data_IF_118016355816
#
_entry.id   IF_118016355816
#
_cell.length_a   1.000
_cell.length_b   1.000
_cell.length_c   1.000
_cell.angle_alpha   90.00
_cell.angle_beta   90.00
_cell.angle_gamma   90.00
#
_symmetry.space_group_name_H-M   'P 1'
#
loop_
_entity.id
_entity.type
_entity.pdbx_description
1 polymer ?
#
# COMPACT_ATOMS: atom_id res chain seq x y z
N UNK A 1 -8.09 25.51 15.60
CA UNK A 1 -6.32 25.24 15.59
C UNK A 1 -5.62 24.94 14.54
N UNK A 2 -4.67 25.05 14.33
CA UNK A 2 -3.95 24.44 13.18
C UNK A 2 -2.90 23.76 14.20
N UNK A 3 -2.98 22.45 14.11
CA UNK A 3 -1.80 21.64 15.15
C UNK A 3 -0.65 22.09 14.66
N UNK A 4 0.53 22.62 15.13
CA UNK A 4 2.01 22.88 14.99
C UNK A 4 2.53 21.45 14.38
N UNK A 5 3.24 21.22 13.58
CA UNK A 5 3.73 19.75 13.07
C UNK A 5 5.10 20.01 14.52
N UNK A 6 4.95 18.99 15.36
CA UNK A 6 6.25 18.38 16.08
C UNK A 6 7.01 17.06 15.66
N UNK A 7 8.02 17.24 15.12
CA UNK A 7 9.12 16.44 14.66
C UNK A 7 8.93 15.12 15.87
N UNK A 8 9.09 15.64 16.66
CA UNK A 8 9.76 14.56 17.89
C UNK A 8 8.08 13.70 18.68
N UNK A 9 6.74 14.44 18.49
CA UNK A 9 5.91 13.79 18.66
C UNK A 9 5.35 12.66 17.37
N UNK A 10 6.14 13.28 16.21
CA UNK A 10 5.60 12.10 14.65
C UNK A 10 6.77 10.78 15.10
N UNK A 11 8.53 11.19 15.56
CA UNK A 11 9.55 10.24 15.54
C UNK A 11 8.52 9.30 17.02
N UNK A 12 8.40 9.59 18.05
CA UNK A 12 7.46 8.81 19.37
C UNK A 12 6.18 8.42 18.61
N UNK A 13 5.12 8.56 18.30
CA UNK A 13 4.70 7.84 17.25
C UNK A 13 4.73 6.38 16.30
N UNK A 14 5.67 7.20 15.73
CA UNK A 14 6.44 6.38 14.76
C UNK A 14 6.78 4.98 15.68
N UNK A 15 7.35 5.22 16.50
CA UNK A 15 8.41 4.41 17.75
C UNK A 15 7.21 3.43 18.59
N UNK A 16 6.35 4.09 18.64
CA UNK A 16 4.64 3.51 19.06
C UNK A 16 4.10 2.18 18.41
N UNK A 17 4.12 2.60 17.04
CA UNK A 17 3.92 2.13 16.42
C UNK A 17 4.54 0.56 15.63
N UNK A 18 5.56 1.05 15.92
CA UNK A 18 6.77 -0.19 14.94
C UNK A 18 6.84 -1.10 16.29
N UNK A 19 6.41 -0.98 17.89
CA UNK A 19 6.09 -1.34 18.86
C UNK A 19 5.09 -2.77 18.92
N UNK A 20 4.11 -1.80 18.34
CA UNK A 20 2.54 -2.52 18.42
C UNK A 20 2.88 -3.91 16.93
N UNK A 21 4.09 -3.67 16.14
CA UNK A 21 4.16 -4.65 14.66
C UNK A 21 4.20 -5.68 15.56
N UNK A 22 4.89 -6.21 16.28
CA UNK A 22 5.10 -8.02 16.95
C UNK A 22 3.49 -7.91 17.12
N UNK A 23 2.80 -7.63 18.10
CA UNK A 23 1.55 -7.85 18.58
C UNK A 23 0.68 -7.75 17.80
N UNK A 24 0.73 -6.94 16.67
CA UNK A 24 -0.28 -7.19 15.39
C UNK A 24 -0.13 -8.47 14.28
N UNK A 25 1.30 -8.59 14.16
CA UNK A 25 1.55 -10.09 13.47
C UNK A 25 1.01 -11.31 13.94
N UNK A 26 1.03 -11.31 15.91
CA UNK A 26 0.68 -12.45 16.78
C UNK A 26 -1.07 -12.13 16.54
N UNK A 27 -1.88 -11.62 16.29
CA UNK A 27 -3.10 -11.23 16.06
C UNK A 27 -3.57 -11.49 14.62
N UNK A 28 -2.98 -11.21 13.89
CA UNK A 28 -3.14 -11.58 12.69
C UNK A 28 -2.84 -13.30 12.29
N UNK A 29 -1.96 -13.94 13.08
CA UNK A 29 -1.65 -14.86 12.83
C UNK A 29 -3.04 -15.75 13.91
N UNK A 30 -3.16 -15.59 14.90
CA UNK A 30 -4.59 -16.11 15.79
C UNK A 30 -5.65 -16.10 15.17
N UNK A 31 -6.16 -14.75 14.07
CA UNK A 31 -7.10 -14.41 13.23
C UNK A 31 -7.05 -15.72 12.06
N UNK A 32 -5.89 -16.05 11.70
CA UNK A 32 -5.73 -16.96 10.75
C UNK A 32 -6.20 -18.37 11.27
N UNK A 33 -5.78 -18.77 12.71
CA UNK A 33 -5.43 -20.19 12.98
C UNK A 33 -7.19 -20.29 13.06
N UNK A 34 -8.22 -19.59 13.94
CA UNK A 34 -9.75 -19.08 14.57
C UNK A 34 -10.17 -19.54 12.84
N UNK A 35 -9.94 -18.73 11.93
CA UNK A 35 -10.94 -18.85 10.41
C UNK A 35 -10.61 -20.02 9.50
N UNK A 36 -9.50 -20.51 9.60
CA UNK A 36 -9.02 -21.64 8.63
C UNK A 36 -8.66 -23.08 9.77
N UNK A 37 -8.81 -22.91 10.72
CA UNK A 37 -8.85 -23.97 11.96
C UNK A 37 -7.14 -24.51 11.42
N UNK A 38 -6.65 -23.39 11.18
CA UNK A 38 -5.09 -24.00 11.17
C UNK A 38 -4.06 -22.69 11.37
N UNK A 39 -3.02 -23.38 12.39
CA UNK A 39 -1.96 -22.02 12.77
C UNK A 39 -1.04 -21.67 11.81
N UNK A 40 -1.05 -20.57 10.97
CA UNK A 40 0.14 -20.51 9.99
C UNK A 40 1.55 -20.02 10.99
N UNK A 41 2.40 -20.16 9.52
CA UNK A 41 4.06 -20.00 10.52
C UNK A 41 4.17 -18.45 10.68
N UNK A 42 4.27 -18.04 11.59
CA UNK A 42 4.36 -16.39 12.07
C UNK A 42 5.47 -16.22 11.25
N UNK A 43 6.40 -16.28 10.88
CA UNK A 43 7.21 -15.92 9.65
C UNK A 43 6.71 -15.42 8.49
N UNK A 44 6.01 -16.43 8.24
CA UNK A 44 5.35 -16.39 6.98
C UNK A 44 4.11 -15.08 6.78
N UNK A 45 3.53 -15.00 7.77
CA UNK A 45 2.83 -13.65 8.00
C UNK A 45 3.47 -12.35 8.16
N UNK A 46 4.44 -12.62 8.74
CA UNK A 46 4.98 -11.59 9.13
C UNK A 46 5.63 -10.98 7.77
N UNK A 47 5.98 -11.99 6.77
CA UNK A 47 6.54 -11.01 6.01
C UNK A 47 5.48 -10.79 4.89
N UNK A 48 3.97 -11.85 4.31
CA UNK A 48 3.51 -11.23 3.66
C UNK A 48 2.50 -10.16 3.69
N UNK A 49 2.64 -9.69 5.10
CA UNK A 49 1.56 -8.58 5.88
C UNK A 49 2.05 -7.70 6.60
N UNK A 50 3.41 -7.39 6.80
CA UNK A 50 3.70 -6.66 7.21
C UNK A 50 3.35 -4.68 6.94
N UNK A 51 3.82 -4.92 5.55
CA UNK A 51 3.28 -3.59 4.80
C UNK A 51 1.70 -3.09 5.07
N UNK A 52 0.74 -4.24 5.72
CA UNK A 52 -0.73 -4.05 6.01
C UNK A 52 -0.75 -3.14 7.02
N UNK A 53 0.08 -4.76 8.00
CA UNK A 53 -0.18 -4.20 9.80
C UNK A 53 0.72 -3.19 9.86
N UNK A 54 1.93 -2.44 9.49
CA UNK A 54 2.58 -1.20 9.54
C UNK A 54 1.28 -0.24 9.39
N UNK A 55 0.91 0.02 8.23
CA UNK A 55 -0.25 1.05 8.36
C UNK A 55 -1.45 0.70 9.79
N UNK A 56 -1.63 -0.76 9.60
CA UNK A 56 -2.77 -0.77 11.08
C UNK A 56 -2.61 -0.07 12.05
N UNK A 57 -1.13 0.14 12.24
CA UNK A 57 -0.62 0.40 13.67
C UNK A 57 -0.40 2.06 13.69
N UNK A 58 0.14 2.34 12.52
CA UNK A 58 0.05 3.64 12.42
C UNK A 58 -0.61 4.48 12.85
N UNK A 59 -2.05 3.86 12.18
CA UNK A 59 -3.73 4.84 12.19
C UNK A 59 -4.20 4.13 13.80
N UNK A 60 -3.71 3.43 14.20
CA UNK A 60 -4.01 3.01 15.47
C UNK A 60 -3.29 3.68 16.57
N UNK A 61 -2.33 4.20 16.74
CA UNK A 61 -1.51 4.91 17.21
C UNK A 61 -1.88 5.98 17.05
N UNK A 62 -2.14 7.00 15.83
CA UNK A 62 -2.44 8.43 15.33
C UNK A 62 -3.82 8.70 16.14
N UNK A 63 -4.93 7.67 16.17
CA UNK A 63 -5.99 7.70 16.79
C UNK A 63 -6.03 7.61 17.95
N UNK A 64 -5.33 6.74 19.05
CA UNK A 64 -5.12 6.67 20.18
C UNK A 64 -4.88 7.77 20.90
N UNK A 65 -3.97 8.56 20.47
CA UNK A 65 -3.45 9.52 20.73
C UNK A 65 -4.24 10.70 20.69
N UNK A 66 -5.21 10.63 19.90
CA UNK A 66 -6.39 11.88 19.42
C UNK A 66 -7.81 11.75 20.17
N UNK A 67 -7.73 10.47 20.57
CA UNK A 67 -9.05 10.18 21.48
C UNK A 67 -9.57 11.29 22.14
N UNK A 68 -8.92 11.93 22.80
CA UNK A 68 -9.27 13.00 23.59
C UNK A 68 -9.71 14.46 22.93
N UNK A 69 -9.73 14.63 22.05
CA UNK A 69 -9.79 15.50 21.09
C UNK A 69 -11.15 15.56 19.92
N UNK A 70 -11.56 14.65 19.79
CA UNK A 70 -13.31 14.61 19.27
C UNK A 70 -14.04 14.11 19.60
N UNK A 71 -15.27 15.16 19.52
CA UNK A 71 -16.23 14.42 19.97
C UNK A 71 -17.70 14.79 18.80
N UNK A 72 -16.76 14.82 17.86
CA UNK A 72 -17.87 15.29 16.68
C UNK A 72 -18.15 14.42 15.66
N UNK A 73 -17.95 12.96 15.65
CA UNK A 73 -18.82 11.79 14.89
C UNK A 73 -18.91 10.40 15.63
N UNK A 74 -20.27 10.94 15.63
CA UNK A 74 -21.45 9.24 16.18
C UNK A 74 -21.83 8.73 15.05
N UNK A 75 -20.96 8.78 13.94
CA UNK A 75 -21.72 7.96 12.82
C UNK A 75 -21.35 6.20 12.91
N UNK A 76 -22.49 5.76 13.54
CA UNK A 76 -22.91 4.54 13.35
C UNK A 76 -22.80 3.76 12.65
N UNK A 77 -21.54 2.58 12.99
CA UNK A 77 -21.11 1.68 11.36
C UNK A 77 -22.05 0.34 11.89
N UNK A 78 -22.94 0.30 10.70
CA UNK A 78 -23.28 -1.49 10.85
C UNK A 78 -22.93 -2.11 9.84
N UNK A 79 -21.76 -2.07 8.96
CA UNK A 79 -21.18 -2.29 7.97
C UNK A 79 -19.78 -2.23 7.63
N UNK A 80 -19.06 -3.17 8.32
CA UNK A 80 -17.84 -3.12 7.46
C UNK A 80 -17.23 -3.85 6.20
N UNK A 81 -16.37 -3.39 5.26
CA UNK A 81 -16.31 -3.83 3.95
C UNK A 81 -14.77 -4.00 4.07
N UNK A 82 -14.65 -5.63 4.35
CA UNK A 82 -13.24 -5.90 3.87
C UNK A 82 -12.94 -6.17 2.72
N UNK A 83 -11.29 -5.73 2.16
CA UNK A 83 -10.63 -5.56 0.99
C UNK A 83 -10.30 -6.78 0.98
N UNK A 84 -10.24 -7.19 -0.13
CA UNK A 84 -10.19 -8.46 -0.88
C UNK A 84 -8.61 -8.83 -0.73
N UNK A 85 -7.69 -8.10 -0.87
CA UNK A 85 -6.71 -7.88 -1.45
C UNK A 85 -5.92 -7.08 -0.57
N UNK A 86 -4.65 -7.43 0.19
CA UNK A 86 -3.77 -6.37 0.81
C UNK A 86 -3.35 -4.99 0.57
N UNK A 87 -3.71 -4.61 -1.14
CA UNK A 87 -3.36 -3.47 -1.25
C UNK A 87 -3.95 -2.19 -0.40
N UNK A 88 -3.64 -0.96 -0.33
CA UNK A 88 -4.25 -0.22 0.41
C UNK A 88 -4.83 1.05 -0.45
N UNK A 89 -6.21 1.16 -0.59
CA UNK A 89 -6.76 2.20 -0.98
C UNK A 89 -7.54 3.13 0.17
N UNK A 90 -7.69 4.27 -0.93
CA UNK A 90 -8.42 5.22 0.52
C UNK A 90 -9.59 5.15 1.25
N UNK A 91 -10.56 4.07 0.27
CA UNK A 91 -11.82 3.82 0.91
C UNK A 91 -11.36 2.91 2.06
N UNK A 92 -10.72 2.39 2.17
CA UNK A 92 -10.31 1.09 3.27
C UNK A 92 -9.92 2.10 4.35
N UNK A 93 -9.04 3.06 4.21
CA UNK A 93 -8.19 4.00 5.35
C UNK A 93 -9.56 4.55 6.39
N UNK A 94 -10.43 5.04 5.52
CA UNK A 94 -11.74 5.44 6.23
C UNK A 94 -12.73 4.34 6.93
N UNK A 95 -12.68 3.89 6.38
CA UNK A 95 -13.42 2.35 6.88
C UNK A 95 -12.50 2.26 8.45
N UNK A 96 -11.18 1.78 8.14
CA UNK A 96 -10.15 1.37 9.29
C UNK A 96 -10.19 2.28 10.52
N UNK A 97 -10.49 3.89 10.05
CA UNK A 97 -10.44 4.51 10.92
C UNK A 97 -11.53 4.90 11.80
N UNK A 98 -13.12 4.42 11.50
CA UNK A 98 -14.32 4.56 12.03
C UNK A 98 -14.26 3.26 12.86
N UNK A 99 -13.74 2.42 12.41
CA UNK A 99 -13.48 0.83 12.97
C UNK A 99 -12.64 1.29 13.94
N UNK A 100 -11.64 1.91 14.36
CA UNK A 100 -11.36 2.11 15.22
C UNK A 100 -11.46 3.19 16.40
N UNK A 101 -11.99 4.17 15.62
CA UNK A 101 -12.67 4.71 16.74
C UNK A 101 -14.04 3.93 17.68
N UNK A 102 -14.49 3.44 16.57
CA UNK A 102 -15.68 2.53 17.94
C UNK A 102 -15.33 1.97 18.61
N UNK A 103 -13.97 0.81 18.48
CA UNK A 103 -13.44 -0.03 19.15
C UNK A 103 -13.14 0.51 20.34
N UNK A 104 -12.14 2.13 20.30
CA UNK A 104 -12.50 2.74 21.22
C UNK A 104 -13.20 3.43 21.86
N UNK A 105 -14.54 3.91 21.30
CA UNK A 105 -15.67 4.04 22.50
C UNK A 105 -16.25 2.90 22.97
N UNK A 106 -16.41 1.87 22.00
CA UNK A 106 -17.10 0.52 22.51
C UNK A 106 -16.22 -0.09 23.96
N UNK A 107 -16.38 0.30 24.97
CA UNK A 107 -16.12 -0.58 26.07
C UNK A 107 -16.32 -1.87 26.26
N UNK A 108 -17.50 -1.97 25.43
CA UNK A 108 -18.29 -3.61 25.48
C UNK A 108 -18.27 -4.20 24.02
N UNK A 109 -18.52 -5.56 24.56
CA UNK A 109 -18.68 -6.84 23.20
C UNK A 109 -19.36 -6.46 22.35
N UNK A 110 -20.91 -5.81 22.70
CA UNK A 110 -21.77 -5.62 22.09
C UNK A 110 -22.10 -4.92 20.69
N UNK A 111 -21.38 -3.93 20.28
CA UNK A 111 -20.70 -2.80 18.90
C UNK A 111 -20.33 -4.06 18.39
N UNK A 112 -19.46 -5.09 18.54
CA UNK A 112 -18.87 -5.87 17.19
C UNK A 112 -20.06 -6.43 16.54
N UNK A 113 -20.81 -7.33 17.65
CA UNK A 113 -22.38 -7.94 17.30
C UNK A 113 -22.89 -7.48 16.14
N UNK A 114 -23.03 -5.93 16.11
CA UNK A 114 -24.03 -5.10 14.98
C UNK A 114 -23.10 -5.39 13.79
N UNK A 115 -22.06 -5.56 13.76
CA UNK A 115 -21.14 -4.82 12.20
C UNK A 115 -21.64 -6.23 11.40
N UNK A 116 -21.92 -6.13 9.81
CA UNK A 116 -22.16 -6.73 8.81
C UNK A 116 -20.69 -6.51 8.24
N UNK A 117 -20.14 -8.14 8.25
CA UNK A 117 -18.52 -8.03 7.46
C UNK A 117 -18.98 -7.97 5.97
N UNK A 118 -18.77 -7.61 5.05
CA UNK A 118 -19.16 -7.90 3.38
C UNK A 118 -17.46 -7.81 2.88
N UNK A 119 -17.70 -8.38 1.47
CA UNK A 119 -16.04 -8.27 1.01
C UNK A 119 -16.62 -7.18 -0.25
N UNK A 120 -15.40 -6.21 -0.48
CA UNK A 120 -14.89 -5.22 -1.63
C UNK A 120 -15.35 -6.06 -3.15
N UNK A 121 -15.41 -4.90 -3.56
CA UNK A 121 -16.23 -5.92 -5.40
C UNK A 121 -14.41 -5.60 -6.02
N UNK A 122 -14.12 -7.08 -5.96
CA UNK A 122 -13.07 -7.39 -6.86
C UNK A 122 -12.45 -6.27 -8.12
N UNK A 123 -11.47 -5.34 -8.26
CA UNK A 123 -10.86 -4.97 -9.33
C UNK A 123 -9.93 -5.76 -9.94
N UNK A 124 -10.72 -6.61 -11.24
CA UNK A 124 -10.38 -7.56 -11.88
C UNK A 124 -9.07 -6.22 -12.67
N UNK A 125 -7.77 -6.43 -12.41
CA UNK A 125 -6.41 -6.40 -13.30
C UNK A 125 -6.32 -6.75 -14.03
N UNK A 126 -6.37 -6.38 -15.32
CA UNK A 126 -6.21 -6.53 -16.56
C UNK A 126 -4.61 -7.12 -16.76
N UNK A 127 -3.37 -8.57 -17.41
CA UNK A 127 -2.00 -8.09 -17.28
C UNK A 127 -1.80 -7.32 -18.50
N UNK A 128 -1.18 -6.54 -18.81
CA UNK A 128 -0.73 -5.86 -19.84
C UNK A 128 -0.61 -6.50 -21.10
N UNK A 129 -0.72 -6.23 -22.09
CA UNK A 129 0.07 -7.50 -23.58
C UNK A 129 1.44 -6.74 -23.34
N UNK A 130 1.69 -5.96 -22.75
CA UNK A 130 3.06 -5.16 -22.72
C UNK A 130 4.07 -6.85 -21.45
N UNK A 131 3.47 -7.01 -20.60
CA UNK A 131 4.33 -7.68 -19.43
C UNK A 131 3.77 -9.45 -20.17
N UNK A 132 3.01 -9.98 -20.92
CA UNK A 132 2.94 -11.26 -21.80
C UNK A 132 3.53 -10.94 -22.56
N UNK A 133 4.39 -10.18 -23.69
CA UNK A 133 5.32 -10.43 -24.43
C UNK A 133 6.56 -10.82 -23.97
N UNK A 134 6.88 -9.80 -22.66
CA UNK A 134 8.41 -9.58 -22.40
C UNK A 134 8.18 -11.24 -21.82
N UNK A 135 7.42 -11.80 -20.74
CA UNK A 135 7.63 -12.68 -20.26
C UNK A 135 7.78 -13.92 -21.58
N UNK A 136 7.58 -13.70 -22.63
CA UNK A 136 8.10 -14.74 -23.75
C UNK A 136 9.63 -14.37 -23.96
N UNK A 137 9.81 -13.64 -23.61
CA UNK A 137 11.24 -13.11 -24.49
C UNK A 137 12.72 -13.87 -22.94
N UNK A 138 12.26 -14.57 -21.92
CA UNK A 138 13.13 -14.96 -20.90
C UNK A 138 12.94 -16.36 -21.41
N UNK A 139 14.74 -16.96 -21.13
CA UNK A 139 14.54 -18.37 -21.07
C UNK A 139 14.46 -18.81 -19.40
N UNK A 140 13.91 -20.09 -19.33
CA UNK A 140 13.29 -20.85 -18.11
C UNK A 140 14.52 -21.04 -17.64
N UNK A 141 16.00 -21.76 -17.62
CA UNK A 141 17.10 -21.41 -16.66
C UNK A 141 18.09 -20.18 -16.42
N UNK A 142 16.86 -18.76 -16.28
CA UNK A 142 17.49 -17.49 -15.91
C UNK A 142 17.64 -17.11 -14.86
N UNK A 143 18.20 -17.12 -14.07
CA UNK A 143 19.08 -16.80 -12.50
C UNK A 143 18.25 -15.74 -11.81
N UNK A 144 17.86 -15.06 -12.68
CA UNK A 144 16.73 -14.10 -11.72
C UNK A 144 15.49 -13.84 -12.32
N UNK A 145 14.47 -13.50 -11.76
CA UNK A 145 13.19 -13.28 -12.34
C UNK A 145 12.41 -12.26 -12.09
N UNK A 146 12.41 -11.30 -12.71
CA UNK A 146 11.89 -10.15 -12.77
C UNK A 146 10.10 -9.57 -12.71
N UNK A 147 9.81 -9.15 -11.58
CA UNK A 147 8.00 -9.12 -11.60
C UNK A 147 7.95 -7.56 -11.28
N UNK A 148 6.56 -7.06 -12.10
CA UNK A 148 6.55 -5.06 -12.04
C UNK A 148 7.64 -4.65 -12.06
N UNK A 149 9.14 -4.48 -12.24
CA UNK A 149 10.11 -3.55 -12.45
C UNK A 149 9.49 -1.93 -13.08
N UNK A 150 9.94 -1.03 -12.09
CA UNK A 150 9.93 0.22 -12.61
C UNK A 150 10.47 0.85 -13.30
N UNK A 151 10.26 0.63 -14.93
CA UNK A 151 11.15 0.93 -15.61
C UNK A 151 10.76 2.23 -16.61
N UNK A 152 11.21 3.76 -16.45
CA UNK A 152 10.80 4.93 -16.90
C UNK A 152 11.74 4.99 -18.32
N UNK A 153 11.49 3.80 -19.24
CA UNK A 153 11.89 4.07 -20.70
C UNK A 153 10.83 3.70 -21.50
N UNK A 154 10.89 3.47 -22.77
CA UNK A 154 9.97 3.36 -23.97
C UNK A 154 9.80 1.94 -24.24
N UNK A 155 8.84 1.81 -24.62
CA UNK A 155 8.40 -0.11 -24.73
C UNK A 155 9.61 -0.65 -25.32
N UNK A 156 9.79 0.08 -26.46
CA UNK A 156 11.21 -0.64 -27.64
C UNK A 156 12.61 -0.69 -27.01
N UNK A 157 12.68 0.51 -26.11
CA UNK A 157 14.04 0.23 -25.13
C UNK A 157 14.11 -1.01 -23.65
N UNK A 158 12.79 -0.94 -23.22
CA UNK A 158 12.60 -2.27 -22.61
C UNK A 158 12.47 -3.45 -23.52
N UNK A 159 11.86 -4.03 -24.57
CA UNK A 159 11.88 -4.88 -25.01
C UNK A 159 13.32 -5.67 -25.46
N UNK A 160 13.94 -4.73 -26.13
CA UNK A 160 15.55 -4.90 -26.42
C UNK A 160 16.54 -5.07 -25.22
N UNK A 161 16.04 -4.08 -23.90
CA UNK A 161 16.84 -4.84 -22.75
C UNK A 161 16.29 -6.35 -22.35
N UNK A 162 15.54 -6.57 -22.15
CA UNK A 162 14.70 -8.16 -21.90
C UNK A 162 15.20 -8.74 -22.91
N UNK A 163 14.96 -8.42 -23.95
CA UNK A 163 16.27 -9.27 -25.46
C UNK A 163 17.43 -9.96 -24.88
N UNK A 164 18.35 -8.92 -24.54
CA UNK A 164 19.76 -8.49 -24.33
C UNK A 164 19.96 -9.52 -23.30
N UNK A 165 19.27 -9.78 -22.35
CA UNK A 165 19.65 -9.99 -20.80
C UNK A 165 18.81 -11.06 -20.63
N UNK A 166 17.56 -12.07 -21.45
CA UNK A 166 16.99 -12.95 -21.69
C UNK A 166 17.69 -14.20 -21.20
N UNK A 167 18.86 -14.68 -21.15
CA UNK A 167 19.56 -15.75 -20.83
C UNK A 167 19.53 -15.50 -18.88
N UNK A 168 20.04 -14.33 -18.15
CA UNK A 168 19.82 -14.04 -16.99
C UNK A 168 18.95 -13.94 -16.53
N UNK A 169 18.01 -12.86 -17.00
CA UNK A 169 16.96 -12.44 -16.66
C UNK A 169 15.74 -13.10 -17.52
N UNK A 170 14.24 -13.55 -16.18
CA UNK A 170 13.20 -14.08 -16.94
C UNK A 170 12.16 -13.16 -16.67
N UNK A 171 11.34 -12.20 -17.56
CA UNK A 171 10.21 -11.32 -16.89
C UNK A 171 9.23 -12.33 -16.68
N UNK A 172 8.44 -12.06 -15.67
CA UNK A 172 7.28 -12.51 -15.24
C UNK A 172 6.26 -11.49 -15.03
N UNK A 173 4.91 -11.91 -15.84
CA UNK A 173 3.80 -10.73 -15.38
C UNK A 173 3.87 -10.78 -14.04
N UNK A 174 2.89 -10.18 -13.04
CA UNK A 174 2.08 -9.95 -12.01
C UNK A 174 1.43 -11.28 -11.64
N UNK A 175 2.42 -12.70 -10.94
CA UNK A 175 1.34 -13.85 -10.69
C UNK A 175 0.36 -13.53 -10.02
N UNK A 176 -0.82 -14.50 -10.55
CA UNK A 176 -1.72 -15.02 -10.22
C UNK A 176 -2.21 -15.89 -9.77
N UNK A 177 -3.42 -16.31 -8.19
CA UNK A 177 -3.63 -16.90 -7.53
C UNK A 177 -4.69 -17.17 -8.24
N UNK A 178 -5.04 -18.62 -8.66
CA UNK A 178 -7.01 -18.62 -9.36
C UNK A 178 -7.33 -19.35 -7.71
N UNK A 179 -7.37 -18.26 -6.67
CA UNK A 179 -7.90 -18.27 -5.69
C UNK A 179 -10.12 -18.36 -5.88
N UNK A 180 -10.28 -19.36 -5.21
CA UNK A 180 -11.63 -19.29 -5.45
C UNK A 180 -12.35 -17.98 -4.96
N UNK A 181 -13.70 -17.39 -5.27
CA UNK A 181 -14.47 -16.41 -4.20
C UNK A 181 -14.75 -17.11 -3.00
N UNK A 182 -14.33 -16.78 -2.18
CA UNK A 182 -14.89 -16.69 -1.03
C UNK A 182 -15.74 -16.04 0.09
N UNK A 183 -16.60 -16.27 0.31
CA UNK A 183 -17.33 -15.23 1.85
C UNK A 183 -16.49 -14.98 2.89
N UNK A 184 -17.19 -14.06 3.61
CA UNK A 184 -15.75 -13.35 4.56
C UNK A 184 -16.45 -14.59 5.79
N UNK A 185 -15.22 -15.30 6.53
CA UNK A 185 -15.89 -15.91 7.91
C UNK A 185 -16.20 -14.95 8.97
N UNK A 186 -17.55 -14.37 8.68
CA UNK A 186 -17.66 -13.52 9.36
C UNK A 186 -17.67 -13.90 10.72
N UNK A 187 -19.09 -15.10 11.31
CA UNK A 187 -18.62 -15.49 13.00
C UNK A 187 -17.16 -15.99 13.17
N UNK A 188 -16.35 -16.57 12.92
CA UNK A 188 -15.22 -16.66 13.50
C UNK A 188 -14.31 -15.30 13.13
N UNK A 189 -14.07 -14.37 12.42
CA UNK A 189 -13.78 -13.08 12.87
C UNK A 189 -13.97 -12.25 13.68
N UNK A 190 -16.03 -12.05 13.99
CA UNK A 190 -15.84 -11.32 15.08
C UNK A 190 -16.08 -12.26 16.74
N UNK A 191 -15.88 -13.74 16.65
CA UNK A 191 -16.21 -14.57 17.68
C UNK A 191 -14.23 -13.89 18.22
N UNK A 192 -12.88 -14.24 17.54
CA UNK A 192 -11.89 -13.42 18.01
C UNK A 192 -12.18 -12.18 18.05
N UNK A 193 -12.30 -11.36 17.72
CA UNK A 193 -13.04 -10.00 18.19
C UNK A 193 -13.19 -9.20 19.42
N UNK A 194 -14.45 -10.75 19.69
CA UNK A 194 -15.23 -10.41 21.12
C UNK A 194 -14.02 -11.17 22.24
N UNK A 195 -13.57 -12.29 21.89
CA UNK A 195 -12.61 -12.69 22.84
C UNK A 195 -11.52 -11.49 22.94
N UNK A 196 -10.61 -10.96 22.25
CA UNK A 196 -9.86 -9.80 22.28
C UNK A 196 -10.43 -9.11 22.93
N UNK A 197 -11.53 -7.87 22.95
CA UNK A 197 -11.86 -7.16 23.45
C UNK A 197 -12.56 -7.88 25.34
N UNK A 198 -12.83 -9.07 25.26
CA UNK A 198 -12.96 -9.55 26.59
C UNK A 198 -11.79 -9.67 27.27
N UNK A 199 -10.07 -9.88 26.80
CA UNK A 199 -9.12 -9.94 27.50
C UNK A 199 -9.07 -8.63 28.44
N UNK A 200 -7.67 -8.87 29.55
CA UNK A 200 -7.05 -8.05 30.11
C UNK A 200 -5.77 -7.18 29.40
N UNK A 201 -5.47 -7.74 28.06
CA UNK A 201 -4.45 -7.52 27.60
C UNK A 201 -4.51 -5.99 27.13
N UNK A 202 -3.43 -5.03 26.78
CA UNK A 202 -3.15 -3.86 26.44
C UNK A 202 -3.45 -3.81 25.10
N UNK A 203 -3.23 -4.66 24.44
CA UNK A 203 -3.34 -4.74 22.81
C UNK A 203 -4.93 -5.30 22.16
N UNK A 204 -5.83 -5.67 23.12
CA UNK A 204 -6.80 -6.00 22.99
C UNK A 204 -7.58 -5.26 22.21
N UNK A 205 -7.74 -4.08 21.61
CA UNK A 205 -8.38 -3.33 20.43
C UNK A 205 -7.99 -3.39 19.48
N UNK A 206 -6.10 -3.71 19.04
CA UNK A 206 -5.61 -3.79 18.21
C UNK A 206 -5.82 -5.36 17.64
N UNK A 207 -6.14 -6.21 18.15
CA UNK A 207 -6.43 -7.32 17.89
C UNK A 207 -7.53 -7.66 17.58
N UNK A 208 -8.56 -6.94 17.91
CA UNK A 208 -10.13 -6.89 17.48
C UNK A 208 -10.38 -5.84 16.05
N UNK A 209 -9.33 -5.02 16.11
CA UNK A 209 -9.12 -3.86 14.75
C UNK A 209 -9.05 -5.06 13.80
N UNK A 210 -7.64 -5.95 14.03
CA UNK A 210 -6.87 -6.68 12.70
C UNK A 210 -8.35 -7.73 12.53
N UNK A 211 -8.80 -8.48 13.72
CA UNK A 211 -9.96 -9.50 13.13
C UNK A 211 -10.88 -8.85 12.32
N UNK A 212 -11.43 -7.39 12.35
CA UNK A 212 -12.47 -7.25 11.95
C UNK A 212 -12.01 -6.35 10.48
N UNK A 213 -10.89 -6.29 10.53
CA UNK A 213 -10.19 -5.60 9.01
C UNK A 213 -9.40 -6.06 8.06
N UNK A 214 -8.68 -6.90 8.51
CA UNK A 214 -7.46 -7.70 7.85
C UNK A 214 -8.22 -8.21 6.24
N UNK A 215 -7.74 -8.02 5.21
CA UNK A 215 -7.74 -8.32 4.08
C UNK A 215 -8.60 -9.85 3.92
N UNK A 216 -9.13 -10.04 3.00
CA UNK A 216 -9.23 -11.96 3.03
C UNK A 216 -7.85 -12.48 2.31
N UNK A 217 -7.28 -12.03 1.49
CA UNK A 217 -5.80 -12.52 0.99
C UNK A 217 -4.91 -12.84 2.14
N UNK A 218 -5.05 -12.36 3.36
CA UNK A 218 -4.12 -12.25 4.96
C UNK A 218 -4.89 -13.40 5.75
N UNK A 219 -5.96 -13.39 5.23
CA UNK A 219 -6.71 -14.10 6.51
C UNK A 219 -7.71 -15.29 5.63
N UNK A 220 -8.78 -15.53 5.22
CA UNK A 220 -9.58 -16.45 4.38
C UNK A 220 -8.41 -17.26 3.42
N UNK A 221 -8.16 -16.77 2.57
CA UNK A 221 -7.20 -17.30 1.69
C UNK A 221 -5.57 -17.53 1.73
N UNK A 222 -5.07 -16.93 2.63
CA UNK A 222 -3.39 -17.07 3.25
C UNK A 222 -3.32 -18.41 3.10
N UNK A 223 -3.78 -19.61 3.81
CA UNK A 223 -3.10 -21.18 2.59
C UNK A 223 -3.45 -21.55 1.93
N UNK A 224 -4.47 -20.96 0.84
CA UNK A 224 -4.55 -21.07 -0.30
C UNK A 224 -3.57 -20.44 -1.15
N UNK A 225 -3.24 -19.53 -0.92
CA UNK A 225 -2.01 -18.63 -1.47
C UNK A 225 -0.68 -18.93 -1.41
N UNK A 226 -0.56 -19.65 -0.15
CA UNK A 226 0.98 -20.38 0.26
C UNK A 226 0.76 -21.45 -0.45
N UNK A 227 -0.68 -22.54 -0.73
CA UNK A 227 0.09 -23.52 -1.17
C UNK A 227 0.14 -23.71 -2.82
N UNK A 228 -0.56 -22.72 -3.31
CA UNK A 228 -0.51 -22.21 -4.64
C UNK A 228 1.40 -21.93 -4.96
N UNK A 229 1.51 -21.10 -3.86
CA UNK A 229 3.25 -20.62 -4.07
C UNK A 229 3.74 -21.78 -3.98
N UNK A 230 3.61 -23.08 -2.89
CA UNK A 230 4.15 -23.89 -2.66
C UNK A 230 4.46 -24.74 -4.25
N UNK A 231 3.53 -24.81 -4.96
CA UNK A 231 3.83 -25.71 -6.47
C UNK A 231 4.24 -24.60 -7.13
N UNK A 232 4.07 -23.80 -6.98
CA UNK A 232 5.12 -22.69 -8.11
C UNK A 232 6.44 -23.16 -8.43
N UNK A 233 6.82 -23.12 -9.27
CA UNK A 233 8.18 -23.01 -9.70
C UNK A 233 8.98 -21.85 -9.36
N UNK A 234 10.01 -21.97 -8.50
CA UNK A 234 10.81 -20.99 -7.63
C UNK A 234 12.32 -20.94 -7.66
N UNK A 235 12.67 -21.72 -9.26
CA UNK A 235 13.76 -22.10 -9.49
C UNK A 235 14.75 -20.63 -9.56
N UNK A 236 14.51 -19.43 -9.56
CA UNK A 236 15.18 -18.38 -10.09
C UNK A 236 15.59 -18.46 -8.55
N UNK A 237 17.41 -17.58 -8.64
CA UNK A 237 18.18 -17.44 -7.33
C UNK A 237 18.46 -15.83 -6.90
N UNK A 238 17.28 -15.18 -7.74
CA UNK A 238 17.08 -13.69 -7.40
C UNK A 238 15.85 -13.56 -7.79
N UNK A 239 15.24 -13.00 -7.28
CA UNK A 239 13.80 -12.20 -7.47
C UNK A 239 13.69 -10.76 -7.60
N UNK A 240 13.60 -9.79 -8.71
CA UNK A 240 13.87 -8.61 -8.74
C UNK A 240 12.53 -7.85 -8.84
N UNK A 241 12.22 -6.68 -8.25
CA UNK A 241 11.13 -6.07 -8.94
C UNK A 241 10.99 -4.47 -7.77
N UNK A 242 10.04 -3.88 -8.89
CA UNK A 242 9.87 -2.40 -7.95
C UNK A 242 8.62 -2.31 -6.92
N UNK A 243 7.15 -2.89 -7.20
CA UNK A 243 6.59 -2.79 -6.65
C UNK A 243 5.47 -3.89 -6.49
N UNK A 244 6.16 -5.06 -6.54
CA UNK A 244 5.39 -6.34 -6.29
C UNK A 244 4.86 -6.83 -5.00
N UNK A 245 6.05 -6.21 -3.97
CA UNK A 245 5.89 -6.06 -2.88
C UNK A 245 4.90 -5.46 -2.17
N UNK A 246 4.34 -4.48 -2.55
CA UNK A 246 3.56 -3.59 -2.15
C UNK A 246 2.12 -4.46 -2.60
N UNK A 247 2.01 -4.45 -4.03
CA UNK A 247 0.69 -5.11 -4.47
C UNK A 247 0.50 -6.26 -4.82
N UNK A 248 1.40 -7.74 -4.76
CA UNK A 248 0.76 -8.17 -5.39
C UNK A 248 0.86 -9.42 -4.01
N UNK A 249 0.28 -9.81 -3.43
CA UNK A 249 0.22 -10.86 -2.12
C UNK A 249 0.51 -12.12 -2.57
N UNK A 250 0.11 -12.69 -4.20
CA UNK A 250 0.36 -13.92 -4.95
C UNK A 250 2.52 -13.70 -4.86
N UNK A 251 3.02 -12.21 -5.42
CA UNK A 251 3.77 -12.38 -5.45
C UNK A 251 4.53 -12.71 -3.77
N UNK A 252 4.24 -11.67 -2.87
CA UNK A 252 4.87 -12.65 -1.45
C UNK A 252 4.79 -13.51 -1.00
N UNK A 253 4.15 -14.43 -1.34
CA UNK A 253 3.50 -15.54 -0.55
C UNK A 253 5.03 -16.75 -1.98
N UNK A 254 5.26 -16.50 -2.96
CA UNK A 254 5.83 -16.75 -3.93
C UNK A 254 7.78 -16.87 -3.09
N UNK A 255 7.86 -15.41 -2.80
CA UNK A 255 9.15 -14.97 -1.83
C UNK A 255 9.29 -15.76 -1.04
N UNK A 256 8.11 -15.86 -0.08
CA UNK A 256 8.43 -16.53 1.39
C UNK A 256 8.84 -18.09 0.92
N UNK A 257 8.17 -18.95 -0.15
CA UNK A 257 8.74 -19.91 -0.45
C UNK A 257 9.73 -20.12 -1.17
N UNK A 258 10.37 -19.11 -1.87
CA UNK A 258 11.69 -19.05 -2.63
C UNK A 258 12.60 -18.67 -1.46
N UNK A 259 12.02 -17.74 -0.66
CA UNK A 259 13.28 -17.87 0.49
C UNK A 259 14.05 -18.93 1.43
N UNK A 260 12.89 -19.88 2.06
CA UNK A 260 12.58 -21.06 2.14
C UNK A 260 13.98 -22.22 1.40
N UNK A 261 13.76 -21.66 0.15
CA UNK A 261 15.06 -22.57 -0.87
C UNK A 261 16.34 -21.43 -1.04
N UNK A 262 16.60 -20.78 -0.52
CA UNK A 262 17.64 -20.11 -0.51
C UNK A 262 17.52 -18.89 -1.88
N UNK A 263 16.69 -18.46 -2.28
CA UNK A 263 16.23 -17.32 -3.06
C UNK A 263 16.44 -16.23 -2.19
N UNK A 264 16.63 -15.38 -3.06
CA UNK A 264 17.34 -13.65 -2.27
C UNK A 264 16.32 -12.62 -3.37
N UNK A 265 15.65 -11.62 -2.80
CA UNK A 265 14.95 -10.98 -3.07
C UNK A 265 15.73 -9.25 -3.10
N UNK A 266 15.41 -8.66 -4.17
CA UNK A 266 15.92 -7.60 -5.01
C UNK A 266 15.20 -6.52 -4.56
N UNK A 267 15.07 -5.42 -4.17
CA UNK A 267 14.16 -4.45 -4.39
C UNK A 267 14.91 -3.03 -5.12
N UNK A 268 14.14 -2.73 -6.09
CA UNK A 268 14.24 -1.11 -6.24
C UNK A 268 13.65 0.08 -5.72
N UNK A 269 14.09 0.85 -5.63
CA UNK A 269 13.30 2.40 -5.26
C UNK A 269 11.89 2.36 -6.75
N UNK A 270 10.75 2.71 -5.93
CA UNK A 270 9.55 3.37 -6.61
C UNK A 270 9.23 4.28 -6.03
N UNK A 271 8.18 5.00 -6.79
CA UNK A 271 7.82 6.44 -6.13
C UNK A 271 8.40 7.78 -5.91
N UNK A 272 8.17 8.67 -5.35
CA UNK A 272 9.28 9.64 -5.01
C UNK A 272 8.98 9.52 -3.04
N UNK A 273 9.98 10.36 -2.20
CA UNK A 273 10.23 10.86 -0.87
C UNK A 273 11.32 9.63 -0.79
N UNK A 274 11.70 8.76 -0.76
CA UNK A 274 12.71 7.84 -0.75
C UNK A 274 14.27 8.30 -0.60
N UNK A 275 14.85 8.31 0.63
CA UNK A 275 16.16 8.97 0.59
C UNK A 275 16.05 10.50 0.47
N UNK A 276 14.78 11.00 1.11
CA UNK A 276 14.26 13.06 0.90
C UNK A 276 13.99 12.85 2.74
N UNK A 277 12.98 11.87 2.44
CA UNK A 277 11.98 11.96 4.13
C UNK A 277 12.87 11.16 5.13
N UNK A 278 13.18 12.57 6.15
CA UNK A 278 13.86 11.62 7.23
C UNK A 278 12.81 10.09 7.73
N UNK A 279 11.71 10.05 7.66
CA UNK A 279 11.21 8.47 7.95
C UNK A 279 9.94 8.47 6.75
N UNK A 280 10.66 7.27 6.44
CA UNK A 280 9.86 6.54 5.09
C UNK A 280 9.23 4.98 5.34
N UNK A 281 8.14 5.10 5.38
CA UNK A 281 7.15 3.69 5.96
C UNK A 281 7.69 2.60 4.63
N UNK A 282 7.37 2.90 3.21
CA UNK A 282 7.82 2.54 2.13
C UNK A 282 9.30 2.00 2.23
N UNK A 283 10.07 2.90 2.06
CA UNK A 283 11.45 2.69 2.11
C UNK A 283 12.11 2.04 2.94
N UNK A 284 11.56 1.87 4.50
CA UNK A 284 12.17 1.18 5.49
C UNK A 284 11.41 0.16 5.51
N UNK A 285 10.15 -0.08 4.87
CA UNK A 285 10.17 -1.82 4.76
C UNK A 285 10.48 -2.78 3.68
N UNK A 286 10.81 -1.88 2.46
CA UNK A 286 11.88 -2.08 1.00
C UNK A 286 12.87 -2.57 1.78
N UNK A 287 13.70 -2.27 2.53
CA UNK A 287 14.87 -1.88 2.92
C UNK A 287 15.09 -3.28 3.64
N UNK A 288 14.23 -3.60 4.76
CA UNK A 288 13.61 -4.55 5.77
C UNK A 288 13.66 -5.71 4.79
N UNK A 289 12.41 -6.09 4.12
CA UNK A 289 12.37 -6.86 3.22
C UNK A 289 13.43 -7.58 2.38
N UNK A 290 14.54 -6.97 1.87
CA UNK A 290 14.99 -7.37 0.74
C UNK A 290 16.30 -7.94 1.21
N UNK A 291 17.02 -8.34 0.18
CA UNK A 291 18.60 -8.71 0.57
C UNK A 291 19.55 -7.37 -0.10
N UNK A 292 18.81 -6.74 -0.97
CA UNK A 292 19.11 -5.43 -1.54
C UNK A 292 18.39 -4.75 -1.91
N UNK A 293 18.21 -3.59 -1.63
CA UNK A 293 17.95 -2.49 -2.22
C UNK A 293 18.25 -1.49 -2.57
N UNK A 294 17.94 -1.19 -4.21
CA UNK A 294 18.60 -0.03 -5.21
C UNK A 294 18.06 1.22 -5.30
N UNK A 295 18.44 2.32 -5.15
CA UNK A 295 18.02 3.47 -5.32
C UNK A 295 18.29 4.39 -6.46
N UNK A 296 17.77 5.52 -6.36
CA UNK A 296 18.22 6.84 -7.63
C UNK A 296 19.02 7.64 -7.30
N UNK A 297 20.54 7.16 -6.95
CA UNK A 297 21.41 7.48 -6.79
C UNK A 297 21.74 8.44 -5.55
N UNK A 298 21.54 7.63 -4.21
CA UNK A 298 21.78 7.96 -3.35
C UNK A 298 22.10 6.22 -2.11
N UNK A 299 22.70 6.49 -1.18
CA UNK A 299 23.63 5.58 -0.32
C UNK A 299 23.17 6.00 0.99
N UNK A 300 22.97 4.87 2.11
CA UNK A 300 22.66 4.62 3.38
C UNK A 300 24.13 3.96 3.80
N UNK A 301 24.55 5.08 4.88
CA UNK A 301 25.69 4.72 5.54
C UNK A 301 25.47 3.81 6.73
N UNK A 302 24.46 3.51 7.48
CA UNK A 302 23.86 2.92 8.63
C UNK A 302 23.27 1.50 7.49
N UNK A 303 23.84 1.27 6.17
CA UNK A 303 23.33 -0.09 5.46
C UNK A 303 24.08 -0.04 3.99
N UNK A 304 25.03 0.01 4.11
CA UNK A 304 25.84 0.22 3.02
C UNK A 304 25.91 -0.78 2.26
N UNK A 305 25.73 -1.84 2.33
CA UNK A 305 26.33 -3.38 2.00
C UNK A 305 24.07 -4.08 1.02
N UNK A 306 23.43 -3.09 2.00
CA UNK A 306 22.05 -3.10 1.22
C UNK A 306 21.42 -2.53 0.78
N UNK A 307 21.47 -1.19 0.82
CA UNK A 307 21.31 0.05 0.00
C UNK A 307 22.19 0.48 -0.82
N UNK A 308 21.75 0.40 -2.31
CA UNK A 308 22.99 0.81 -3.18
C UNK A 308 22.74 1.49 -4.54
N UNK A 309 23.23 2.59 -4.47
CA UNK A 309 22.54 3.84 -5.82
C UNK A 309 22.81 2.95 -6.95
N UNK A 310 22.07 2.88 -7.78
CA UNK A 310 22.00 2.73 -9.50
C UNK A 310 22.23 4.41 -9.95
N UNK A 311 22.48 4.41 -11.40
CA UNK A 311 22.93 5.31 -12.22
C UNK A 311 21.38 5.76 -12.22
N UNK A 312 20.79 7.18 -11.91
CA UNK A 312 19.46 7.55 -12.32
C UNK A 312 19.26 7.86 -13.73
N UNK A 313 18.48 6.92 -14.17
CA UNK A 313 18.00 6.34 -15.60
C UNK A 313 17.16 8.08 -16.20
N UNK A 314 17.84 8.96 -15.63
CA UNK A 314 16.99 10.41 -16.29
C UNK A 314 15.72 10.47 -17.42
N UNK A 315 14.74 10.32 -17.95
CA UNK A 315 14.28 10.49 -18.73
C UNK A 315 14.39 11.44 -19.85
N UNK A 316 15.03 11.19 -21.25
CA UNK A 316 15.51 12.31 -22.03
C UNK A 316 14.28 13.32 -21.85
N UNK A 317 14.55 14.63 -21.70
CA UNK A 317 13.50 15.71 -21.96
C UNK A 317 13.18 15.74 -23.29
N UNK A 318 11.52 15.57 -22.87
CA UNK A 318 11.07 16.16 -25.11
C UNK A 318 11.25 17.56 -25.18
N UNK A 319 11.63 17.72 -26.22
CA UNK A 319 11.35 18.84 -26.97
C UNK A 319 10.25 19.21 -27.56
N UNK A 320 9.10 18.98 -26.98
CA UNK A 320 7.53 19.84 -27.45
C UNK A 320 7.08 21.32 -27.25
N UNK A 321 6.65 21.15 -27.88
CA UNK A 321 5.39 23.07 -27.84
C UNK A 321 4.72 22.17 -27.20
N UNK A 322 4.96 23.41 -25.96
CA UNK A 322 4.04 23.38 -24.30
C UNK A 322 2.84 23.52 -24.69
N UNK A 323 1.68 22.15 -24.34
CA UNK A 323 0.47 22.01 -24.72
C UNK A 323 -0.35 23.02 -23.73
N UNK A 324 0.08 23.36 -22.67
CA UNK A 324 -0.55 24.13 -21.37
C UNK A 324 0.00 23.85 -20.35
N UNK A 325 -0.38 23.72 -19.23
CA UNK A 325 -0.15 23.39 -17.99
C UNK A 325 -0.67 22.30 -17.29
N UNK A 326 -0.01 21.14 -16.66
CA UNK A 326 -0.62 19.91 -16.08
C UNK A 326 -0.19 20.09 -14.58
N UNK A 327 -1.84 20.36 -14.30
CA UNK A 327 -1.93 20.50 -12.77
C UNK A 327 -2.23 19.07 -11.93
N UNK A 328 -1.31 18.65 -10.62
CA UNK A 328 -1.44 17.38 -9.84
C UNK A 328 -2.06 17.93 -8.81
N UNK A 329 -3.11 17.17 -8.63
CA UNK A 329 -4.29 17.20 -7.06
C UNK A 329 -3.01 16.41 -6.47
N UNK A 330 -2.98 16.59 -5.15
CA UNK A 330 -3.00 15.76 -4.20
C UNK A 330 -4.30 14.96 -3.61
N UNK A 331 -4.35 13.73 -3.47
CA UNK A 331 -5.33 12.85 -2.65
C UNK A 331 -6.00 13.80 -1.73
N UNK A 332 -7.19 13.63 -1.80
CA UNK A 332 -8.18 14.31 -1.04
C UNK A 332 -8.63 13.31 0.47
N UNK A 333 -7.63 13.50 1.25
CA UNK A 333 -7.90 12.16 2.55
C UNK A 333 -8.51 12.95 3.59
N UNK A 334 -9.26 12.93 4.71
CA UNK A 334 -9.47 13.25 6.17
C UNK A 334 -9.03 12.67 6.92
N UNK A 335 -8.39 11.44 6.78
CA UNK A 335 -7.87 10.48 7.34
C UNK A 335 -6.25 10.20 7.29
N UNK A 336 -5.86 10.06 8.29
CA UNK A 336 -4.13 9.27 8.48
C UNK A 336 -3.73 8.64 7.50
N UNK A 337 -3.26 8.57 6.34
CA UNK A 337 -2.73 7.12 5.62
C UNK A 337 -1.24 6.77 6.32
N UNK A 338 -0.78 6.99 6.73
CA UNK A 338 0.65 6.32 7.39
C UNK A 338 1.15 7.64 8.15
N UNK A 339 1.91 7.51 9.24
CA UNK A 339 2.82 8.09 9.99
C UNK A 339 3.89 8.71 9.12
N UNK A 340 4.47 9.65 8.36
CA UNK A 340 5.23 10.06 7.59
C UNK A 340 5.38 11.26 7.32
N UNK A 341 5.68 12.24 6.98
CA UNK A 341 6.20 13.24 6.28
C UNK A 341 5.14 13.93 5.39
N UNK A 342 3.75 13.48 5.37
CA UNK A 342 2.65 14.03 4.21
C UNK A 342 1.63 14.93 4.60
N UNK A 343 1.59 15.56 3.66
CA UNK A 343 0.63 16.27 4.31
C UNK A 343 -0.90 15.90 4.93
N UNK A 344 -0.88 16.78 6.58
CA UNK A 344 -2.43 16.33 7.06
C UNK A 344 -3.23 16.77 6.14
N UNK A 345 -4.76 16.68 6.92
CA UNK A 345 -6.05 16.59 6.21
C UNK A 345 -5.82 18.41 6.35
N UNK A 346 -5.23 18.96 6.94
CA UNK A 346 -5.69 20.80 7.23
C UNK A 346 -4.43 20.67 6.19
N UNK A 347 -3.08 20.36 5.84
CA UNK A 347 -2.27 20.92 4.82
C UNK A 347 -2.81 20.55 3.35
N UNK A 348 -3.83 19.26 2.83
CA UNK A 348 -4.70 19.06 2.26
C UNK A 348 -5.59 20.09 1.76
N UNK A 349 -6.23 19.96 2.84
CA UNK A 349 -7.35 21.16 2.48
C UNK A 349 -6.34 22.76 2.23
N UNK A 350 -5.59 23.19 2.49
CA UNK A 350 -4.43 24.46 2.49
C UNK A 350 -4.16 24.18 1.18
N UNK A 351 -3.70 23.01 0.54
CA UNK A 351 -3.30 22.78 -1.04
C UNK A 351 -4.27 23.09 -1.99
N UNK A 352 -5.38 22.39 -1.30
CA UNK A 352 -7.24 22.73 -2.39
C UNK A 352 -7.11 24.36 -2.63
N UNK A 353 -7.24 24.91 -1.32
CA UNK A 353 -7.21 26.41 -0.97
C UNK A 353 -6.25 27.15 -2.25
N UNK A 354 -5.01 26.84 -2.10
CA UNK A 354 -3.85 27.67 -2.96
C UNK A 354 -3.81 27.12 -4.16
N UNK A 355 -4.40 25.98 -4.54
CA UNK A 355 -4.30 25.57 -6.04
C UNK A 355 -5.67 26.36 -6.51
N UNK A 356 -6.69 26.75 -5.87
CA UNK A 356 -7.72 27.17 -6.24
C UNK A 356 -7.10 28.70 -6.40
N UNK A 357 -6.48 29.26 -5.76
CA UNK A 357 -5.85 30.79 -5.77
C UNK A 357 -5.00 30.91 -6.64
N UNK A 358 -4.13 29.85 -7.28
CA UNK A 358 -3.51 29.82 -8.49
C UNK A 358 -4.08 30.11 -9.09
N UNK A 359 -5.05 29.22 -9.67
CA UNK A 359 -5.79 28.95 -11.35
C UNK A 359 -6.89 30.17 -11.56
N UNK A 360 -7.55 30.66 -10.14
CA UNK A 360 -7.76 31.82 -10.45
C UNK A 360 -6.87 33.29 -10.81
N UNK A 361 -5.86 33.43 -10.59
CA UNK A 361 -5.06 34.32 -11.33
C UNK A 361 -4.69 34.19 -12.75
N UNK A 362 -4.92 32.82 -12.74
CA UNK A 362 -4.03 32.49 -14.59
C UNK A 362 -4.64 32.96 -15.21
N UNK A 363 -4.05 33.97 -16.66
CA UNK A 363 -4.44 34.36 -17.43
C UNK A 363 -5.64 33.90 -18.11
N UNK A 364 -6.03 34.48 -18.83
CA UNK A 364 -7.95 33.63 -19.92
C UNK A 364 -7.28 32.59 -20.88
N UNK A 365 -6.20 32.81 -21.69
CA UNK A 365 -5.82 32.60 -22.80
C UNK A 365 -4.72 30.77 -22.04
N UNK A 366 -4.69 30.83 -20.59
CA UNK A 366 -3.99 30.16 -20.33
C UNK A 366 -4.60 28.73 -19.98
N UNK A 367 -4.32 27.07 -20.55
CA UNK A 367 -4.92 26.23 -20.68
C UNK A 367 -4.44 25.54 -19.63
N UNK A 368 -5.26 24.95 -18.13
CA UNK A 368 -4.71 23.79 -17.11
C UNK A 368 -5.32 22.75 -17.42
N UNK A 369 -5.09 21.67 -17.42
CA UNK A 369 -5.38 19.85 -17.03
C UNK A 369 -5.05 20.24 -15.64
N UNK A 370 -6.18 19.83 -15.12
CA UNK A 370 -6.07 19.49 -13.58
C UNK A 370 -6.17 18.22 -13.54
N UNK A 371 -5.10 17.59 -12.91
CA UNK A 371 -5.54 15.76 -12.83
C UNK A 371 -4.83 15.16 -11.82
N UNK A 372 -6.27 14.42 -11.03
CA UNK A 372 -6.34 14.18 -9.78
C UNK A 372 -6.56 12.51 -9.77
N UNK A 373 -6.21 12.07 -8.58
CA UNK A 373 -6.08 10.28 -8.68
C UNK A 373 -7.37 9.74 -8.47
N UNK A 374 -8.27 9.08 -9.48
CA UNK A 374 -9.37 7.91 -8.79
C UNK A 374 -10.48 8.46 -8.15
N UNK A 375 -10.75 8.41 -6.82
CA UNK A 375 -11.85 8.32 -6.15
C UNK A 375 -11.57 9.84 -5.81
N UNK A 376 -10.36 10.32 -5.18
CA UNK A 376 -10.02 11.84 -4.59
C UNK A 376 -10.12 12.76 -5.62
N UNK A 377 -11.45 13.21 -6.06
CA UNK A 377 -11.30 14.04 -6.50
C UNK A 377 -11.52 15.44 -6.27
N UNK A 378 -10.93 16.40 -7.18
CA UNK A 378 -10.25 18.05 -6.38
C UNK A 378 -11.78 18.48 -7.07
N UNK A 379 -12.13 19.41 -6.07
CA UNK A 379 -13.47 20.05 -5.59
C UNK A 379 -13.28 21.07 -6.97
N UNK A 380 -13.73 20.67 -8.40
CA UNK A 380 -13.83 21.39 -9.53
C UNK A 380 -14.63 22.76 -9.65
N UNK A 381 -15.36 22.23 -8.38
CA UNK A 381 -16.69 23.92 -8.27
C UNK A 381 -15.95 25.17 -7.51
N UNK A 382 -14.74 24.85 -7.17
CA UNK A 382 -14.19 25.86 -6.57
C UNK A 382 -12.92 26.88 -7.34
N UNK A 383 -13.45 26.41 -8.72
CA UNK A 383 -12.69 26.86 -9.67
C UNK A 383 -13.61 27.37 -10.94
N UNK A 384 -15.15 27.75 -10.40
CA UNK A 384 -15.69 28.16 -11.21
C UNK A 384 -15.39 29.69 -11.30
N UNK A 385 -14.78 30.40 -10.81
CA UNK A 385 -14.54 31.92 -11.27
C UNK A 385 -12.58 32.11 -11.68
N UNK A 386 -12.51 30.99 -12.10
CA UNK A 386 -10.88 30.91 -13.20
C UNK A 386 -11.22 31.81 -14.38
N UNK A 387 -10.45 32.32 -14.61
CA UNK A 387 -10.69 32.72 -15.95
C UNK A 387 -9.83 31.94 -17.18
N UNK A 388 -8.55 31.10 -16.48
CA UNK A 388 -8.29 30.27 -17.51
C UNK A 388 -9.22 29.34 -17.75
N UNK A 389 -8.96 28.64 -19.04
CA UNK A 389 -9.61 27.73 -19.53
C UNK A 389 -9.06 25.95 -18.43
N UNK A 390 -10.08 25.59 -17.61
CA UNK A 390 -9.52 24.48 -17.28
C UNK A 390 -10.10 23.02 -17.32
N UNK A 391 -9.41 22.35 -17.55
CA UNK A 391 -10.30 20.50 -18.26
C UNK A 391 -9.72 19.69 -16.72
N UNK A 392 -10.61 18.83 -17.27
CA UNK A 392 -10.54 17.96 -15.66
C UNK A 392 -9.69 16.47 -16.00
N UNK A 393 -8.48 15.94 -16.13
CA UNK A 393 -8.28 14.57 -16.78
C UNK A 393 -8.25 13.61 -15.06
N UNK A 394 -9.13 13.01 -15.14
CA UNK A 394 -9.52 11.64 -14.27
C UNK A 394 -8.08 10.60 -13.89
N UNK A 395 -6.71 10.71 -14.60
CA UNK A 395 -5.98 10.32 -14.54
C UNK A 395 -6.14 8.41 -15.17
N UNK A 396 -7.59 8.34 -15.52
CA UNK A 396 -8.32 7.07 -15.88
C UNK A 396 -8.51 6.86 -17.78
N UNK A 397 -7.15 7.82 -18.11
CA UNK A 397 -6.54 7.63 -19.69
C UNK A 397 -5.53 6.74 -19.75
N UNK A 398 -5.25 5.49 -19.93
CA UNK A 398 -4.84 4.82 -21.31
C UNK A 398 -2.86 4.66 -20.63
N UNK A 399 -2.59 4.25 -19.90
CA UNK A 399 -1.00 3.74 -20.06
C UNK A 399 -0.41 4.63 -18.41
N UNK A 400 -0.57 4.08 -17.70
CA UNK A 400 0.71 3.56 -16.25
C UNK A 400 1.37 2.43 -16.51
#
# INVERSE_FOLDING_TARGET
>A
MIHEYRPDALASAITESRAALPLAVDALSTTIAEVSGRVPDRRVVEYVSSLWLMHVCDQWVHISSSANLSTENDREITSVILPRQSLLSVTEIEQRSMVIQQIQKAHTSSAVLGYQLSTASQVKRSVSRRDQVLALLGASSAHVEATLPYLKVSVGTELRAAWRVRRVVRWEPEPRSAVATSTVAEAARKSVAMAALRSSEADRQLRALIALTAPLDLVEHFWEFHSWAAQQSVDARLWYTASAQHVSTAFMHRIAVARERGGRLLVHQHGGGYGIDEQHLGEDYDIAVSDRFYTFGWSRDDAPTQVRALPTAMPQRSHGKSQGMLLMSLPVTREVYRLQSFCLPSHVERAVTLTVDFVARLAADTKVTLRHSGGDRFPMERLAQAQATVAEDRGAGRGS
#
